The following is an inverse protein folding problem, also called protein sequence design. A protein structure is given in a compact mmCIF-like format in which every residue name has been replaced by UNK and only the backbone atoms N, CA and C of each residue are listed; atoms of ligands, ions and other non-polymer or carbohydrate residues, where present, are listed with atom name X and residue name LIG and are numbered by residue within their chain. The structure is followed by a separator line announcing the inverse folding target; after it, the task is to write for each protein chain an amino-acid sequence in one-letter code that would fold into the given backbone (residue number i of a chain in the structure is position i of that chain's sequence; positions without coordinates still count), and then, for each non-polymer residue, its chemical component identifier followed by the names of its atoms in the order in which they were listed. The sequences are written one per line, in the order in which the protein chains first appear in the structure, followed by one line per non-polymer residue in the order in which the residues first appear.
data_IF_601548742028
#
_entry.id   IF_601548742028
#
_cell.length_a   1.000
_cell.length_b   1.000
_cell.length_c   1.000
_cell.angle_alpha   90.00
_cell.angle_beta   90.00
_cell.angle_gamma   90.00
#
_symmetry.space_group_name_H-M   'P 1'
#
loop_
_entity.id
_entity.type
_entity.pdbx_description
1 polymer ?
#
# COMPACT_ATOMS: atom_id res chain seq x y z
N UNK A 1 -0.94 12.59 1.60
CA UNK A 1 -0.36 12.43 0.74
C UNK A 1 -1.56 12.28 -0.32
N UNK A 2 -2.45 12.32 -0.24
CA UNK A 2 -3.25 11.86 -0.82
C UNK A 2 -3.52 12.67 -2.60
N UNK A 3 -2.83 13.91 -2.48
CA UNK A 3 -2.44 13.95 -3.92
C UNK A 3 -1.62 13.42 -4.68
N UNK A 4 -0.51 12.75 -3.98
CA UNK A 4 0.41 11.90 -4.32
C UNK A 4 -0.74 10.90 -4.87
N UNK A 5 -1.18 9.79 -3.82
CA UNK A 5 -1.98 8.73 -4.34
C UNK A 5 -2.79 9.06 -5.52
N UNK A 6 -3.64 9.90 -5.68
CA UNK A 6 -4.58 10.12 -7.17
C UNK A 6 -3.69 10.47 -8.15
N UNK A 7 -2.52 11.25 -8.06
CA UNK A 7 -1.73 11.40 -9.45
C UNK A 7 -1.16 10.03 -9.85
N UNK A 8 -0.47 9.18 -8.82
CA UNK A 8 -0.20 7.79 -9.10
C UNK A 8 -1.13 6.82 -9.81
N UNK A 9 -2.59 7.11 -9.18
CA UNK A 9 -3.36 6.22 -9.83
C UNK A 9 -3.74 6.49 -11.15
N UNK A 10 -4.25 7.87 -11.64
CA UNK A 10 -4.87 8.23 -12.81
C UNK A 10 -3.36 7.85 -14.11
N UNK A 11 -2.09 8.14 -13.70
CA UNK A 11 -1.07 7.77 -14.75
C UNK A 11 -0.77 5.92 -15.01
N UNK A 12 -1.31 5.40 -13.96
CA UNK A 12 -1.50 4.49 -13.85
C UNK A 12 -2.85 3.27 -14.41
N UNK A 13 -4.09 4.20 -14.61
CA UNK A 13 -5.15 3.93 -14.78
C UNK A 13 -5.29 2.97 -16.00
N UNK A 14 -4.68 3.98 -17.11
CA UNK A 14 -4.56 3.16 -18.17
C UNK A 14 -4.22 1.07 -18.43
N UNK A 15 -2.93 1.01 -17.56
CA UNK A 15 -2.62 -0.66 -17.90
C UNK A 15 -3.64 -1.38 -16.85
N UNK A 16 -4.61 -0.80 -15.96
CA UNK A 16 -5.60 -1.45 -15.49
C UNK A 16 -6.42 -2.80 -15.44
N UNK A 17 -6.61 -2.05 -16.67
CA UNK A 17 -7.45 -3.21 -17.36
C UNK A 17 -6.84 -4.42 -18.56
N UNK A 18 -5.57 -4.51 -18.27
CA UNK A 18 -5.16 -5.66 -18.94
C UNK A 18 -3.92 -6.57 -17.49
N UNK A 19 -4.37 -6.06 -16.45
CA UNK A 19 -3.52 -7.14 -15.42
C UNK A 19 -4.93 -7.76 -14.83
N UNK A 20 -4.28 -8.81 -14.43
CA UNK A 20 -5.23 -9.62 -13.21
C UNK A 20 -5.22 -8.99 -11.88
N UNK A 21 -6.26 -9.79 -11.25
CA UNK A 21 -6.28 -10.00 -9.87
C UNK A 21 -5.18 -10.54 -9.15
N UNK A 22 -4.81 -10.40 -7.26
CA UNK A 22 -3.97 -10.92 -6.77
C UNK A 22 -4.99 -12.70 -6.24
N UNK A 23 -6.25 -12.24 -6.13
CA UNK A 23 -7.39 -12.93 -6.16
C UNK A 23 -7.13 -14.39 -6.66
N UNK A 24 -6.36 -14.28 -8.00
CA UNK A 24 -6.68 -15.52 -8.41
C UNK A 24 -5.59 -16.86 -7.72
N UNK A 25 -4.76 -16.35 -6.81
CA UNK A 25 -4.19 -17.33 -6.14
C UNK A 25 -4.55 -17.42 -4.31
N UNK A 26 -5.95 -16.86 -4.39
CA UNK A 26 -6.83 -17.07 -3.17
C UNK A 26 -7.04 -18.54 -3.02
N UNK A 27 -6.56 -19.16 -1.61
CA UNK A 27 -6.34 -20.38 -1.65
C UNK A 27 -5.83 -21.63 -2.59
N UNK A 28 -5.15 -21.18 -3.56
CA UNK A 28 -4.44 -21.89 -3.90
C UNK A 28 -3.09 -22.68 -3.90
N UNK A 29 -3.02 -21.97 -2.75
CA UNK A 29 -1.11 -23.16 -1.99
C UNK A 29 -1.96 -23.76 -0.63
N UNK A 30 -3.46 -23.93 -0.26
CA UNK A 30 -4.00 -24.94 0.43
C UNK A 30 -2.97 -25.90 0.72
N UNK A 31 -2.53 -26.05 2.15
CA UNK A 31 -1.24 -27.05 2.44
C UNK A 31 -0.16 -27.42 1.76
N UNK A 32 0.18 -25.95 1.69
CA UNK A 32 1.92 -25.40 1.52
C UNK A 32 2.01 -24.33 2.88
N UNK A 33 3.00 -24.24 2.96
CA UNK A 33 4.01 -23.16 4.29
C UNK A 33 4.20 -22.04 2.96
N UNK A 34 4.41 -21.11 3.42
CA UNK A 34 4.95 -19.74 3.04
C UNK A 34 5.85 -18.87 3.94
N UNK A 35 6.54 -18.81 3.66
CA UNK A 35 7.81 -17.49 4.08
C UNK A 35 7.71 -16.23 3.58
N UNK A 36 7.92 -15.22 4.21
CA UNK A 36 7.81 -14.09 4.14
C UNK A 36 8.90 -13.35 4.41
N UNK A 37 9.70 -12.68 3.40
CA UNK A 37 10.84 -11.85 3.59
C UNK A 37 10.57 -10.34 3.78
N UNK A 38 11.11 -9.96 5.10
CA UNK A 38 11.05 -8.33 5.35
C UNK A 38 12.62 -7.91 5.41
N UNK A 39 12.65 -6.94 5.50
CA UNK A 39 13.96 -6.10 5.30
C UNK A 39 14.86 -5.78 6.52
N UNK A 40 14.22 -6.44 7.95
CA UNK A 40 15.20 -6.30 9.11
C UNK A 40 16.20 -6.82 9.11
N UNK A 41 17.27 -6.33 10.23
CA UNK A 41 18.72 -6.77 10.12
C UNK A 41 19.24 -8.38 10.01
N UNK A 42 17.90 -9.21 10.88
CA UNK A 42 18.17 -10.47 10.97
C UNK A 42 18.00 -11.30 9.81
N UNK A 43 17.68 -10.38 8.62
CA UNK A 43 17.48 -11.43 7.56
C UNK A 43 18.63 -12.12 7.06
N UNK A 44 20.01 -11.13 7.64
CA UNK A 44 21.46 -11.40 7.21
C UNK A 44 21.53 -13.32 7.93
N UNK A 45 21.12 -13.62 8.61
CA UNK A 45 21.25 -15.11 9.57
C UNK A 45 20.45 -16.00 8.35
N UNK A 46 19.67 -15.69 7.49
CA UNK A 46 18.52 -16.41 6.87
C UNK A 46 18.83 -16.63 5.61
N UNK A 47 19.23 -15.59 4.99
CA UNK A 47 19.71 -15.43 3.72
C UNK A 47 20.66 -16.72 2.89
N UNK A 48 21.68 -17.19 3.97
CA UNK A 48 22.28 -18.33 3.63
C UNK A 48 21.20 -19.20 3.54
N UNK A 49 20.58 -19.81 3.49
CA UNK A 49 19.31 -20.95 3.67
C UNK A 49 17.78 -20.57 3.04
N UNK A 50 18.01 -19.12 2.09
CA UNK A 50 16.93 -18.49 1.70
C UNK A 50 16.67 -19.55 0.52
N UNK A 51 17.60 -20.20 -0.49
CA UNK A 51 17.27 -20.87 -1.57
C UNK A 51 16.23 -22.47 -1.43
N UNK A 52 16.91 -23.04 -0.11
CA UNK A 52 16.27 -23.86 0.51
C UNK A 52 14.96 -23.79 1.25
N UNK A 53 14.42 -22.77 1.75
CA UNK A 53 13.70 -22.37 2.31
C UNK A 53 12.31 -22.29 1.01
N UNK A 54 13.05 -21.52 -0.19
CA UNK A 54 12.29 -21.17 -1.01
C UNK A 54 12.08 -22.82 -1.62
N UNK A 55 12.39 -23.94 -1.63
CA UNK A 55 12.20 -25.05 -2.29
C UNK A 55 10.82 -25.80 -1.52
N UNK A 56 10.65 -25.38 0.09
CA UNK A 56 10.06 -25.82 0.64
C UNK A 56 8.85 -24.83 1.31
N UNK A 57 8.98 -23.52 0.75
CA UNK A 57 7.80 -23.06 1.40
C UNK A 57 7.27 -22.02 -0.33
N UNK A 58 6.01 -20.93 -0.03
CA UNK A 58 5.84 -20.03 -0.93
C UNK A 58 6.40 -18.65 -0.34
N UNK A 59 7.48 -18.54 -1.12
CA UNK A 59 8.72 -17.11 -1.38
C UNK A 59 7.95 -15.86 -1.25
N UNK A 60 7.58 -15.17 -0.60
CA UNK A 60 6.71 -14.04 -0.76
C UNK A 60 7.83 -12.75 0.32
N UNK A 61 8.03 -11.99 -0.94
CA UNK A 61 9.13 -10.73 -0.31
C UNK A 61 8.81 -9.44 -0.81
N UNK A 62 9.24 -8.97 0.40
CA UNK A 62 8.48 -6.86 -0.10
C UNK A 62 9.47 -6.40 -0.81
N UNK A 63 9.43 -5.72 -1.34
CA UNK A 63 10.19 -4.62 -2.38
C UNK A 63 11.38 -4.19 -1.72
N UNK A 64 11.25 -3.91 -0.10
CA UNK A 64 12.89 -3.68 0.42
C UNK A 64 13.58 -4.52 0.59
N UNK A 65 13.22 -5.48 0.48
CA UNK A 65 14.15 -7.40 0.76
C UNK A 65 14.72 -7.39 -0.54
N UNK A 66 14.19 -7.42 -1.64
CA UNK A 66 14.21 -8.36 -3.10
C UNK A 66 15.48 -8.07 -3.65
N UNK A 67 16.46 -6.73 -3.09
CA UNK A 67 17.82 -7.06 -3.24
C UNK A 67 18.44 -8.17 -2.20
N UNK A 68 18.26 -8.40 -0.68
CA UNK A 68 18.55 -9.03 -0.36
C UNK A 68 18.28 -10.96 -0.76
N UNK A 69 17.19 -10.99 -1.59
CA UNK A 69 16.91 -12.24 -2.04
C UNK A 69 17.74 -12.45 -3.39
N UNK A 70 18.06 -11.75 -4.09
CA UNK A 70 18.71 -11.32 -5.79
C UNK A 70 19.64 -11.68 -5.50
N UNK A 71 20.98 -11.18 -4.29
CA UNK A 71 21.98 -10.96 -4.12
C UNK A 71 22.84 -12.78 -3.73
N UNK A 72 21.74 -13.28 -2.87
CA UNK A 72 21.94 -14.74 -2.37
C UNK A 72 21.53 -15.66 -3.59
N UNK A 73 20.96 -14.66 -4.52
CA UNK A 73 20.91 -16.05 -6.40
C UNK A 73 19.26 -16.75 -5.82
N UNK A 74 18.76 -16.08 -5.47
CA UNK A 74 17.04 -16.33 -5.27
C UNK A 74 16.34 -15.28 -5.56
N UNK A 75 15.16 -15.90 -7.01
CA UNK A 75 14.24 -14.44 -7.71
C UNK A 75 13.21 -15.54 -6.22
N UNK A 76 12.56 -14.37 -5.87
CA UNK A 76 11.17 -15.12 -5.19
C UNK A 76 10.08 -15.38 -5.50
N UNK A 77 8.61 -16.08 -5.45
CA UNK A 77 7.79 -16.56 -5.94
C UNK A 77 6.91 -15.08 -5.93
N UNK A 78 6.65 -14.80 -5.36
CA UNK A 78 5.82 -13.41 -5.21
C UNK A 78 6.55 -12.10 -4.78
N UNK A 79 6.52 -11.20 -5.15
CA UNK A 79 7.28 -9.73 -4.42
C UNK A 79 5.86 -8.36 -4.41
N UNK A 80 5.90 -8.25 -3.11
CA UNK A 80 4.58 -7.30 -2.95
C UNK A 80 5.41 -5.68 -2.63
N UNK A 81 5.05 -5.18 -3.83
CA UNK A 81 5.19 -3.71 -3.60
C UNK A 81 3.90 -2.95 -3.42
N UNK A 82 3.69 -2.05 -2.68
CA UNK A 82 2.28 -1.19 -2.72
C UNK A 82 2.50 0.35 -2.01
N UNK A 83 3.53 0.43 -1.95
CA UNK A 83 4.01 1.84 -0.98
C UNK A 83 4.17 2.76 -2.46
N UNK A 84 3.56 4.41 -2.38
CA UNK A 84 3.03 5.25 -3.58
C UNK A 84 4.26 6.15 -3.50
N UNK A 85 5.23 5.62 -2.58
CA UNK A 85 6.72 6.82 -2.49
C UNK A 85 7.88 6.90 -3.45
N UNK A 86 7.94 7.75 -4.26
CA UNK A 86 9.10 8.09 -5.07
C UNK A 86 10.42 6.66 -4.19
N UNK A 87 10.59 7.08 -2.66
CA UNK A 87 11.62 6.41 -2.18
C UNK A 87 11.50 4.85 -1.95
N UNK A 88 10.24 4.44 -2.56
CA UNK A 88 10.34 3.13 -2.47
C UNK A 88 10.62 2.31 -3.38
N UNK A 89 10.33 2.58 -4.51
CA UNK A 89 10.98 2.36 -6.03
C UNK A 89 11.95 2.23 -6.17
N UNK A 90 12.93 2.68 -5.40
CA UNK A 90 14.64 2.76 -5.47
C UNK A 90 15.12 1.54 -4.89
N UNK A 91 14.23 0.92 -4.47
CA UNK A 91 14.94 -0.62 -3.57
C UNK A 91 14.87 -1.50 -4.83
N UNK A 92 14.28 -1.03 -5.68
CA UNK A 92 14.35 -1.79 -7.21
C UNK A 92 15.72 -1.20 -8.06
N UNK A 93 15.84 -0.17 -7.87
CA UNK A 93 17.04 0.19 -8.56
C UNK A 93 17.84 -0.47 -9.03
N UNK A 94 18.52 -0.91 -9.94
CA UNK A 94 19.04 -2.12 -10.98
C UNK A 94 18.97 -3.24 -10.71
N UNK A 95 18.12 -3.90 -10.08
CA UNK A 95 17.15 -5.37 -10.06
C UNK A 95 16.19 -5.52 -11.34
N UNK A 96 16.63 -6.95 -11.25
CA UNK A 96 15.26 -7.39 -12.13
C UNK A 96 15.06 -8.85 -11.40
N UNK A 97 13.98 -9.24 -11.58
CA UNK A 97 13.15 -10.55 -11.09
C UNK A 97 12.27 -11.26 -12.37
N UNK A 98 12.86 -11.76 -12.96
CA UNK A 98 11.87 -12.34 -14.37
C UNK A 98 11.19 -13.60 -14.37
N UNK A 99 11.43 -14.06 -12.86
CA UNK A 99 10.93 -15.46 -12.80
C UNK A 99 9.69 -14.70 -11.77
N UNK A 100 9.89 -13.49 -10.82
CA UNK A 100 8.69 -13.57 -9.93
C UNK A 100 7.70 -12.84 -10.42
N UNK A 101 6.83 -12.76 -9.71
CA UNK A 101 5.36 -12.11 -9.87
C UNK A 101 5.44 -10.68 -9.24
N UNK A 102 4.79 -9.39 -9.07
CA UNK A 102 4.57 -8.42 -8.73
C UNK A 102 3.23 -8.56 -8.43
N UNK A 103 2.75 -8.06 -6.88
CA UNK A 103 1.76 -7.89 -6.41
C UNK A 103 1.61 -6.42 -6.36
N UNK A 104 0.85 -5.91 -6.32
CA UNK A 104 0.86 -4.41 -6.63
C UNK A 104 -0.69 -3.22 -6.72
N UNK A 105 -0.38 -2.29 -6.21
CA UNK A 105 -1.61 -1.54 -6.11
C UNK A 105 -1.90 0.03 -7.24
N UNK A 106 -2.76 0.52 -7.79
CA UNK A 106 -2.84 1.60 -8.90
C UNK A 106 -2.36 3.33 -8.18
N UNK A 107 -1.85 2.87 -6.99
CA UNK A 107 -1.60 4.35 -6.64
C UNK A 107 0.32 4.23 -6.62
N UNK A 108 0.44 3.09 -6.91
CA UNK A 108 2.11 3.01 -6.62
C UNK A 108 2.98 4.21 -7.55
N UNK A 109 4.25 3.93 -7.45
CA UNK A 109 4.48 4.80 -8.01
C UNK A 109 4.90 4.43 -9.55
N UNK A 110 5.18 5.28 -11.08
CA UNK A 110 4.89 4.85 -12.73
C UNK A 110 5.79 3.80 -12.05
N UNK A 111 6.72 3.71 -12.39
CA UNK A 111 8.07 3.10 -12.77
C UNK A 111 7.94 1.34 -12.33
N UNK A 112 6.96 1.17 -10.95
CA UNK A 112 6.78 -0.12 -10.70
C UNK A 112 6.26 -1.10 -11.86
N UNK A 113 5.63 -0.21 -13.21
CA UNK A 113 4.94 -1.08 -13.48
C UNK A 113 5.92 -1.83 -15.01
N UNK A 114 7.00 -0.82 -14.89
CA UNK A 114 8.23 -0.73 -15.95
C UNK A 114 8.86 -2.18 -15.70
N UNK A 115 8.92 -2.09 -14.18
CA UNK A 115 9.59 -3.50 -13.42
C UNK A 115 10.00 -4.86 -14.12
N UNK A 116 11.24 -5.07 -14.23
CA UNK A 116 11.26 -6.85 -15.25
C UNK A 116 11.01 -7.56 -14.51
N UNK A 117 9.76 -8.23 -14.67
CA UNK A 117 9.17 -9.32 -13.75
C UNK A 117 8.24 -10.47 -14.95
N UNK A 118 8.36 -11.74 -13.90
CA UNK A 118 7.14 -12.70 -14.68
C UNK A 118 5.76 -11.76 -15.36
N UNK A 119 5.07 -11.64 -14.27
CA UNK A 119 3.68 -11.10 -14.47
C UNK A 119 3.41 -9.85 -13.50
N UNK A 120 2.85 -9.23 -13.56
CA UNK A 120 1.93 -8.25 -12.81
C UNK A 120 0.80 -8.33 -11.81
N UNK A 121 0.26 -8.09 -10.79
CA UNK A 121 -0.83 -8.60 -10.10
C UNK A 121 -1.41 -7.15 -9.03
N UNK A 122 -2.48 -6.84 -9.54
CA UNK A 122 -3.19 -5.78 -8.65
C UNK A 122 -3.92 -6.73 -7.71
N UNK A 123 -3.75 -5.84 -6.46
CA UNK A 123 -4.42 -5.70 -5.28
C UNK A 123 -5.79 -5.20 -5.14
N UNK A 124 -6.93 -5.02 -4.47
CA UNK A 124 -7.61 -4.19 -4.21
C UNK A 124 -7.37 -3.17 -3.89
N UNK A 125 -8.26 -1.40 -4.65
CA UNK A 125 -7.61 -0.66 -4.06
C UNK A 125 -8.03 -0.29 -2.87
N UNK A 126 -7.45 0.45 -1.78
CA UNK A 126 -7.95 1.28 -0.77
C UNK A 126 -8.34 2.60 -0.87
N UNK A 127 -7.88 3.05 -2.44
CA UNK A 127 -8.69 4.55 -2.39
C UNK A 127 -9.55 4.68 -3.45
N UNK A 128 -10.45 5.66 -3.27
CA UNK A 128 -11.97 6.20 -3.64
C UNK A 128 -11.92 5.39 -5.01
N UNK A 129 -11.20 5.85 -6.38
CA UNK A 129 -11.37 6.43 -7.22
C UNK A 129 -10.99 4.61 -7.94
N UNK A 130 -10.33 3.78 -7.57
CA UNK A 130 -9.77 2.50 -7.83
C UNK A 130 -11.32 1.33 -7.67
N UNK A 131 -11.31 1.88 -5.65
CA UNK A 131 -12.89 1.00 -5.58
C UNK A 131 -13.54 1.64 -6.25
N UNK A 132 -14.04 2.70 -6.82
CA UNK A 132 -15.24 3.06 -7.60
C UNK A 132 -14.58 2.33 -8.67
N UNK A 133 -13.74 1.93 -9.58
CA UNK A 133 -13.50 1.45 -10.82
C UNK A 133 -14.02 -0.53 -10.57
N UNK A 134 -13.37 -0.96 -9.13
CA UNK A 134 -13.35 -2.14 -9.08
C UNK A 134 -14.77 -2.70 -8.96
N UNK A 135 -15.71 -2.04 -8.52
CA UNK A 135 -16.89 -2.54 -8.17
C UNK A 135 -17.71 -2.61 -9.79
N UNK A 136 -17.13 -2.57 -11.10
CA UNK A 136 -17.64 -2.27 -12.32
C UNK A 136 -17.01 -3.82 -13.12
N UNK A 137 -15.79 -4.63 -12.51
CA UNK A 137 -14.77 -4.70 -13.08
C UNK A 137 -14.26 -6.48 -11.94
N UNK A 138 -13.80 -7.33 -12.72
CA UNK A 138 -13.89 -8.80 -11.89
C UNK A 138 -13.00 -8.42 -10.01
N UNK A 139 -13.78 -9.06 -9.50
CA UNK A 139 -12.50 -8.07 -8.23
C UNK A 139 -11.22 -8.66 -7.82
N UNK A 140 -10.56 -7.94 -7.51
CA UNK A 140 -8.97 -7.81 -7.60
C UNK A 140 -8.48 -8.90 -6.31
N UNK A 141 -9.04 -8.55 -5.87
CA UNK A 141 -8.70 -9.44 -4.26
C UNK A 141 -8.26 -8.45 -3.17
N UNK A 142 -8.96 -8.41 -2.16
CA UNK A 142 -8.36 -6.88 -1.14
C UNK A 142 -7.51 -7.67 0.04
N UNK A 143 -6.59 -7.06 0.30
CA UNK A 143 -5.09 -7.35 0.74
C UNK A 143 -5.56 -6.51 2.30
N UNK A 144 -5.31 -7.01 3.63
CA UNK A 144 -4.40 -6.24 4.87
C UNK A 144 -3.81 -5.60 4.96
N UNK A 145 -3.83 -4.44 5.32
CA UNK A 145 -2.87 -3.08 5.18
C UNK A 145 -2.71 -2.58 6.69
N UNK A 146 -1.93 -3.03 7.27
CA UNK A 146 -1.02 -2.03 8.78
C UNK A 146 -0.33 -0.92 8.36
N UNK A 147 0.17 -0.54 8.01
CA UNK A 147 0.75 0.73 7.56
C UNK A 147 2.29 0.31 7.04
N UNK A 148 2.58 -1.11 6.81
CA UNK A 148 3.81 -1.58 6.72
C UNK A 148 3.50 -2.49 5.92
N UNK A 149 4.29 -2.66 4.22
CA UNK A 149 4.85 -3.86 3.05
C UNK A 149 4.18 -5.01 3.79
N UNK A 150 5.19 -5.24 4.81
CA UNK A 150 4.75 -6.92 5.15
C UNK A 150 3.95 -7.43 5.72
N UNK A 151 2.77 -6.43 6.47
CA UNK A 151 1.58 -6.79 6.81
C UNK A 151 0.76 -7.41 5.67
N UNK A 152 0.58 -6.18 4.44
CA UNK A 152 0.64 -6.95 3.07
C UNK A 152 0.82 -8.38 2.75
N UNK A 153 2.46 -8.67 3.01
CA UNK A 153 3.02 -9.82 1.94
C UNK A 153 2.20 -11.15 3.24
N UNK A 154 2.01 -10.91 4.63
CA UNK A 154 1.34 -11.45 5.71
C UNK A 154 0.76 -12.06 5.47
N UNK A 155 -0.66 -10.90 4.88
CA UNK A 155 -2.20 -10.97 4.57
C UNK A 155 -2.29 -11.62 3.30
N UNK A 156 -1.18 -11.78 2.25
CA UNK A 156 -1.65 -12.46 0.81
C UNK A 156 -1.49 -13.80 1.46
N UNK A 157 0.16 -14.04 2.09
CA UNK A 157 0.46 -15.90 2.65
C UNK A 157 -0.29 -16.15 2.84
N UNK A 158 -1.68 -15.57 3.88
CA UNK A 158 -2.46 -16.20 4.41
C UNK A 158 -3.86 -16.19 3.37
N UNK A 159 -4.24 -15.59 3.06
CA UNK A 159 -4.81 -15.37 1.66
C UNK A 159 -5.02 -16.63 0.70
N UNK A 160 -4.02 -16.78 0.16
CA UNK A 160 -3.05 -17.90 -0.20
C UNK A 160 -3.52 -19.40 -0.13
N UNK A 161 -4.08 -19.38 1.38
CA UNK A 161 -4.13 -20.77 1.75
C UNK A 161 -3.31 -21.41 2.56
N UNK A 162 -2.42 -21.03 3.11
CA UNK A 162 -1.10 -21.47 3.73
C UNK A 162 -1.29 -21.04 5.30
N UNK A 163 -1.23 -22.28 5.90
CA UNK A 163 -1.56 -22.17 7.47
C UNK A 163 -0.35 -22.00 8.87
N UNK A 164 0.70 -22.19 7.87
CA UNK A 164 2.08 -22.06 8.63
C UNK A 164 3.20 -21.09 7.97
N UNK A 165 3.29 -19.99 8.22
CA UNK A 165 3.90 -18.81 7.65
C UNK A 165 5.26 -18.40 8.90
N UNK A 166 6.39 -18.20 7.84
CA UNK A 166 7.67 -18.13 8.30
C UNK A 166 7.81 -16.85 7.97
N UNK A 167 8.62 -15.64 9.18
CA UNK A 167 8.66 -14.50 8.96
C UNK A 167 10.28 -14.66 9.17
N UNK A 168 10.86 -14.31 7.81
CA UNK A 168 12.24 -13.68 7.66
C UNK A 168 12.22 -11.80 7.91
N UNK A 169 13.43 -11.16 8.40
CA UNK A 169 14.01 -10.44 8.51
C UNK A 169 12.40 -9.09 9.66
N UNK A 170 12.20 -10.05 10.04
CA UNK A 170 10.77 -9.16 10.62
C UNK A 170 10.78 -8.69 12.24
N UNK A 171 12.05 -7.76 12.37
CA UNK A 171 12.35 -7.76 13.32
C UNK A 171 11.80 -6.80 14.21
N UNK A 172 11.48 -5.70 13.25
CA UNK A 172 10.33 -4.47 14.03
C UNK A 172 10.74 -3.75 15.13
N UNK A 173 12.62 -3.76 14.78
CA UNK A 173 13.23 -3.39 16.26
C UNK A 173 14.85 -2.98 15.34
N UNK A 174 15.58 -2.82 16.17
CA UNK A 174 17.02 -2.30 15.50
C UNK A 174 17.86 -3.12 16.95
N UNK A 175 18.00 -4.70 16.39
CA UNK A 175 18.50 -5.66 16.90
C UNK A 175 20.16 -4.71 16.43
N UNK A 176 20.91 -5.16 17.59
CA UNK A 176 22.56 -4.88 17.46
C UNK A 176 22.33 -3.29 16.51
N UNK A 177 21.57 -2.25 16.71
CA UNK A 177 21.66 -1.22 16.38
C UNK A 177 21.71 -1.39 14.99
N UNK A 178 21.04 -2.16 14.42
CA UNK A 178 21.04 -1.79 12.43
C UNK A 178 19.54 -1.63 12.26
N UNK A 179 19.29 -0.99 11.33
CA UNK A 179 18.20 -0.49 10.67
C UNK A 179 17.11 -1.43 9.56
N UNK A 180 18.46 -2.05 8.77
CA UNK A 180 17.99 -3.20 8.01
C UNK A 180 19.09 -4.30 7.92
N UNK A 181 18.73 -5.56 6.84
CA UNK A 181 19.51 -6.00 6.40
C UNK A 181 21.38 -5.50 6.05
N UNK A 182 22.38 -6.42 5.63
CA UNK A 182 23.62 -5.80 4.89
C UNK A 182 23.43 -5.60 3.16
N UNK A 183 23.78 -4.51 2.93
CA UNK A 183 23.93 -4.18 1.88
C UNK A 183 22.31 -3.54 1.35
N UNK A 184 21.39 -3.13 2.17
CA UNK A 184 20.47 -2.32 1.67
C UNK A 184 20.50 -1.35 1.03
N UNK A 185 19.49 -1.09 0.51
CA UNK A 185 19.43 0.58 0.15
C UNK A 185 19.86 1.86 0.97
N UNK A 186 19.64 1.37 2.53
CA UNK A 186 19.78 2.54 3.22
C UNK A 186 21.63 2.46 3.32
N UNK A 187 21.69 1.59 3.98
CA UNK A 187 23.17 1.32 4.46
C UNK A 187 24.49 1.88 3.42
N UNK A 188 23.88 1.58 1.83
CA UNK A 188 24.91 1.44 1.07
C UNK A 188 24.48 3.02 0.39
N UNK A 189 23.47 3.61 0.84
CA UNK A 189 23.39 5.44 0.89
C UNK A 189 24.29 5.95 1.49
N UNK A 190 24.17 5.22 2.82
CA UNK A 190 25.10 5.93 4.19
C UNK A 190 26.37 5.65 3.59
N UNK A 191 27.34 4.31 3.32
CA UNK A 191 28.21 4.47 2.73
C UNK A 191 29.11 5.31 1.74
N UNK A 192 27.82 5.53 0.60
CA UNK A 192 27.89 6.09 -0.58
C UNK A 192 28.31 7.55 -0.46
N UNK A 193 27.46 8.25 0.52
CA UNK A 193 27.67 9.81 0.59
C UNK A 193 28.38 10.37 1.78
N UNK A 194 29.09 9.04 2.79
CA UNK A 194 29.94 9.76 3.67
C UNK A 194 31.88 10.45 3.29
N UNK A 195 31.54 11.06 3.80
CA UNK A 195 32.67 12.22 4.19
C UNK A 195 33.72 11.84 5.36
N UNK A 196 34.87 12.81 5.09
CA UNK A 196 35.33 12.62 6.61
C UNK A 196 34.44 13.39 7.81
N UNK A 197 34.05 14.57 7.81
CA UNK A 197 33.29 14.73 8.75
C UNK A 197 31.88 14.66 8.98
N UNK A 198 31.14 13.31 8.19
CA UNK A 198 30.45 12.87 8.20
C UNK A 198 29.74 11.27 7.72
N UNK A 199 30.83 10.57 8.61
CA UNK A 199 30.81 9.26 8.37
C UNK A 199 29.93 7.96 8.42
N UNK A 200 29.28 7.14 7.86
CA UNK A 200 28.25 6.55 7.46
C UNK A 200 27.79 5.83 8.87
N UNK A 201 28.47 5.88 10.27
CA UNK A 201 28.35 6.07 11.45
C UNK A 201 27.45 7.07 12.08
N UNK A 202 27.35 8.20 11.27
CA UNK A 202 26.34 9.22 12.19
C UNK A 202 25.10 9.26 10.81
N UNK A 203 25.11 8.73 10.24
CA UNK A 203 24.10 8.79 8.88
C UNK A 203 23.05 7.52 10.03
N UNK A 204 23.58 6.59 10.73
CA UNK A 204 23.08 5.53 10.98
C UNK A 204 22.87 5.62 12.65
N UNK A 205 23.47 6.41 13.20
CA UNK A 205 23.33 7.20 14.42
C UNK A 205 21.80 8.17 14.45
N UNK A 206 21.64 9.11 13.56
CA UNK A 206 20.90 9.64 12.90
C UNK A 206 19.00 9.01 12.67
N UNK A 207 19.51 7.88 12.01
CA UNK A 207 18.56 6.70 11.07
C UNK A 207 17.83 5.61 12.15
N UNK A 208 18.59 5.28 13.85
CA UNK A 208 18.25 5.23 14.69
C UNK A 208 17.48 5.87 15.87
N UNK A 209 18.34 6.74 15.56
CA UNK A 209 17.88 7.86 17.44
C UNK A 209 16.97 8.83 16.96
N UNK A 210 16.74 9.43 15.84
CA UNK A 210 16.33 10.13 14.75
C UNK A 210 14.07 9.64 15.00
N UNK A 211 14.31 8.33 14.98
CA UNK A 211 13.03 7.59 15.48
C UNK A 211 12.57 7.62 17.31
N UNK A 212 13.26 8.31 17.60
CA UNK A 212 12.78 8.53 19.43
C UNK A 212 13.19 6.74 19.96
N UNK A 213 13.94 6.10 19.72
CA UNK A 213 13.45 4.73 20.41
C UNK A 213 13.50 4.19 21.63
N UNK A 214 12.86 3.37 21.69
CA UNK A 214 12.73 2.97 23.36
C UNK A 214 12.88 1.05 23.25
N UNK A 215 13.47 0.35 24.41
CA UNK A 215 13.21 -1.08 24.72
C UNK A 215 12.52 -1.52 24.92
N UNK A 216 12.13 -1.88 24.13
CA UNK A 216 11.48 -3.45 24.24
C UNK A 216 11.90 -4.89 24.71
N UNK A 217 10.86 -6.21 25.21
CA UNK A 217 11.73 -7.65 25.33
C UNK A 217 11.95 -8.13 23.58
N UNK A 218 12.92 -8.50 23.35
CA UNK A 218 13.00 -9.38 21.92
C UNK A 218 12.04 -10.98 22.52
N UNK A 219 12.71 -12.17 21.43
CA UNK A 219 11.78 -13.34 21.89
C UNK A 219 12.24 -14.35 22.68
N UNK A 220 13.94 -13.62 23.01
CA UNK A 220 14.78 -14.41 24.11
C UNK A 220 14.81 -14.13 25.36
N UNK A 221 13.64 -12.73 25.05
CA UNK A 221 13.42 -11.91 27.11
C UNK A 221 14.63 -10.55 27.23
N UNK A 222 15.89 -10.80 26.14
CA UNK A 222 17.00 -9.46 26.18
C UNK A 222 16.29 -8.51 25.73
N UNK A 223 16.67 -7.11 26.16
CA UNK A 223 16.19 -5.82 25.39
C UNK A 223 16.90 -5.39 24.37
N UNK A 224 16.11 -4.76 23.16
CA UNK A 224 15.57 -4.29 21.94
C UNK A 224 15.24 -2.98 21.34
N UNK A 225 15.79 -2.39 20.63
CA UNK A 225 15.08 -0.96 20.62
C UNK A 225 14.13 -1.19 19.73
N UNK A 226 12.91 -0.14 19.43
CA UNK A 226 12.30 -0.47 18.80
C UNK A 226 11.67 1.59 18.83
N UNK A 227 10.75 1.52 17.89
CA UNK A 227 10.19 2.81 17.89
C UNK A 227 8.78 2.88 17.83
N UNK A 228 7.84 3.70 18.14
CA UNK A 228 6.52 4.23 17.68
C UNK A 228 5.63 3.64 16.60
N UNK A 229 5.92 3.68 15.69
CA UNK A 229 5.49 3.13 14.38
C UNK A 229 6.24 1.37 14.25
N UNK A 230 6.82 1.04 14.41
CA UNK A 230 7.44 -0.37 14.34
C UNK A 230 6.28 -0.87 15.53
N UNK A 231 5.91 -0.51 16.93
CA UNK A 231 5.13 -1.43 17.77
C UNK A 231 3.47 -1.24 16.94
N UNK A 232 3.35 -0.15 16.29
CA UNK A 232 1.89 -0.30 15.86
C UNK A 232 2.11 -1.79 14.69
N UNK A 233 3.11 -1.58 14.30
CA UNK A 233 3.29 -2.98 13.15
C UNK A 233 3.25 -4.52 14.05
N UNK A 234 3.64 -4.18 15.11
CA UNK A 234 4.04 -5.41 16.14
C UNK A 234 2.13 -5.45 16.45
N UNK A 235 1.77 -4.39 16.80
CA UNK A 235 -0.09 -4.72 17.57
C UNK A 235 -0.71 -5.10 16.16
N UNK A 236 -0.64 -4.73 15.21
CA UNK A 236 -1.28 -5.39 14.29
C UNK A 236 -0.82 -6.96 13.96
N UNK A 237 -0.07 -7.68 14.05
CA UNK A 237 0.47 -8.84 14.09
C UNK A 237 -0.17 -9.52 15.12
N UNK A 238 -0.30 -9.37 16.08
CA UNK A 238 -0.40 -9.55 17.23
C UNK A 238 -2.32 -9.63 17.12
N UNK A 239 -2.69 -9.08 16.67
CA UNK A 239 -3.95 -8.60 16.22
C UNK A 239 -4.86 -9.40 15.33
N UNK A 240 -3.45 -9.34 13.94
CA UNK A 240 -4.26 -10.45 13.49
C UNK A 240 -3.53 -12.59 13.47
N UNK A 241 -2.79 -12.22 14.58
CA UNK A 241 -2.76 -14.02 15.10
C UNK A 241 -3.60 -13.97 16.10
N UNK A 242 -4.43 -13.01 16.39
CA UNK A 242 -6.09 -13.30 17.65
C UNK A 242 -6.98 -13.68 16.43
N UNK A 243 -7.12 -12.86 15.34
CA UNK A 243 -7.99 -12.64 14.89
C UNK A 243 -7.92 -14.02 13.83
N UNK A 244 -6.90 -15.00 13.21
CA UNK A 244 -6.74 -15.96 12.39
C UNK A 244 -5.90 -16.75 13.47
N UNK A 245 -6.66 -17.10 14.21
CA UNK A 245 -6.05 -18.56 14.79
C UNK A 245 -5.53 -19.72 14.37
N UNK A 246 -6.10 -19.97 13.48
CA UNK A 246 -6.16 -21.41 12.39
C UNK A 246 -4.84 -21.00 11.76
N UNK A 247 -4.30 -20.03 11.90
CA UNK A 247 -2.91 -19.46 10.99
C UNK A 247 -2.16 -19.60 11.73
N UNK A 248 -0.78 -20.21 11.90
CA UNK A 248 0.31 -19.96 12.90
C UNK A 248 1.55 -19.36 12.21
N UNK A 249 2.14 -17.96 12.36
CA UNK A 249 3.27 -17.69 12.41
C UNK A 249 4.39 -17.70 13.50
N UNK A 250 4.99 -18.10 12.58
CA UNK A 250 6.32 -18.03 13.07
C UNK A 250 7.49 -16.97 12.70
N UNK A 251 8.71 -17.25 13.70
CA UNK A 251 9.89 -16.20 13.10
C UNK A 251 11.29 -16.86 12.93
N UNK A 252 11.39 -16.31 12.43
CA UNK A 252 13.11 -16.74 12.20
C UNK A 252 14.22 -15.64 12.55
N UNK A 253 13.47 -14.65 13.68
CA UNK A 253 14.16 -13.32 13.79
C UNK A 253 14.20 -13.44 15.25
N UNK A 254 14.65 -14.85 15.97
CA UNK A 254 15.03 -14.13 18.12
C UNK A 254 15.29 -13.14 18.53
N UNK A 255 16.22 -12.40 17.90
CA UNK A 255 16.30 -11.18 18.17
C UNK A 255 15.59 -9.46 17.75
N UNK A 256 14.46 -9.93 17.26
CA UNK A 256 13.67 -9.11 16.95
C UNK A 256 12.60 -8.69 18.27
N UNK A 257 11.36 -7.81 17.41
CA UNK A 257 10.39 -7.59 19.08
C UNK A 257 10.08 -9.19 19.45
N UNK A 258 9.79 -9.23 20.75
CA UNK A 258 8.66 -10.11 20.65
C UNK A 258 7.21 -9.96 20.53
N UNK A 259 6.39 -10.74 20.03
CA UNK A 259 5.31 -10.45 19.38
C UNK A 259 4.33 -11.14 19.66
N UNK A 260 3.27 -10.94 20.67
CA UNK A 260 2.65 -12.08 21.26
C UNK A 260 1.47 -12.52 19.90
N UNK A 261 1.60 -14.03 20.22
CA UNK A 261 0.70 -14.89 18.72
C UNK A 261 2.10 -15.04 17.69
N UNK A 262 3.14 -14.95 17.68
CA UNK A 262 4.64 -15.37 16.96
C UNK A 262 5.28 -16.13 17.62
N UNK A 263 5.78 -17.44 17.09
CA UNK A 263 6.50 -18.53 18.16
C UNK A 263 8.37 -18.43 17.21
N UNK A 264 8.88 -18.43 18.03
CA UNK A 264 10.42 -18.36 17.67
C UNK A 264 10.31 -19.59 17.03
N UNK A 265 11.30 -19.88 15.70
CA UNK A 265 11.52 -21.36 15.76
C UNK A 265 13.07 -21.50 14.86
N UNK A 266 13.41 -22.59 15.05
CA UNK A 266 14.47 -22.55 14.21
C UNK A 266 14.88 -23.09 12.84
N UNK A 267 15.78 -22.42 12.04
CA UNK A 267 15.67 -22.50 10.21
C UNK A 267 16.18 -24.15 10.19
N UNK A 268 16.27 -24.84 11.21
CA UNK A 268 16.43 -26.17 11.06
C UNK A 268 15.13 -26.91 10.66
N UNK A 269 14.40 -26.45 11.30
CA UNK A 269 12.66 -27.19 11.39
C UNK A 269 12.26 -26.88 10.25
N UNK A 270 12.56 -25.48 9.55
CA UNK A 270 11.77 -24.88 8.26
C UNK A 270 12.72 -26.20 7.38
N UNK A 271 13.60 -26.26 7.13
CA UNK A 271 14.59 -27.04 6.18
C UNK A 271 14.41 -28.63 6.91
N UNK A 272 13.31 -29.64 7.47
CA UNK A 272 12.83 -30.67 7.45
C UNK A 272 11.48 -30.76 6.94
N UNK A 273 11.10 -29.20 6.27
CA UNK A 273 9.88 -29.38 5.33
C UNK A 273 10.01 -30.09 4.03
N UNK A 274 9.10 -30.70 3.42
CA UNK A 274 9.52 -31.11 1.72
C UNK A 274 9.50 -30.53 0.99
N UNK A 275 10.44 -30.64 -0.14
CA UNK A 275 10.43 -29.85 -1.27
C UNK A 275 8.75 -29.84 -2.00
N UNK A 276 8.68 -28.85 -1.98
CA UNK A 276 7.19 -28.54 -2.85
C UNK A 276 7.30 -27.94 -4.09
N UNK A 277 8.55 -27.62 -4.86
CA UNK A 277 8.67 -27.04 -6.05
C UNK A 277 8.39 -27.38 -6.84
N UNK A 278 8.04 -28.94 -6.83
CA UNK A 278 6.69 -29.32 -8.12
C UNK A 278 5.42 -28.82 -8.15
N UNK A 279 4.87 -29.00 -6.73
CA UNK A 279 3.59 -28.82 -6.99
C UNK A 279 2.99 -27.00 -6.45
N UNK A 280 4.19 -26.29 -6.53
CA UNK A 280 4.11 -25.16 -6.06
C UNK A 280 4.75 -24.32 -8.11
N UNK A 281 5.35 -25.13 -8.36
CA UNK A 281 5.26 -24.67 -10.03
C UNK A 281 4.10 -24.98 -10.65
N UNK A 282 3.58 -26.37 -10.32
CA UNK A 282 1.85 -26.62 -11.21
C UNK A 282 0.90 -25.46 -10.30
N UNK A 283 1.01 -24.80 -9.24
CA UNK A 283 -0.17 -23.96 -9.42
C UNK A 283 0.34 -22.28 -10.02
N UNK A 284 1.76 -22.31 -10.34
CA UNK A 284 1.90 -20.93 -10.77
C UNK A 284 1.83 -20.67 -11.98
N UNK A 285 2.29 -21.88 -12.62
CA UNK A 285 2.22 -22.03 -14.29
C UNK A 285 1.11 -21.75 -14.71
N UNK A 286 -0.10 -22.14 -13.64
CA UNK A 286 -1.60 -22.14 -14.36
C UNK A 286 -1.78 -20.99 -15.02
N UNK A 287 -2.42 -20.69 -16.26
CA UNK A 287 -2.65 -19.61 -17.18
C UNK A 287 -4.28 -18.86 -16.21
N UNK A 288 -4.27 -17.82 -16.67
CA UNK A 288 -4.96 -16.62 -15.70
C UNK A 288 -6.46 -17.19 -16.75
N UNK A 289 -7.75 -16.93 -15.74
CA UNK A 289 -8.61 -17.71 -16.36
C UNK A 289 -9.31 -16.09 -16.71
N UNK A 290 -8.63 -14.96 -16.49
CA UNK A 290 -9.64 -13.61 -16.76
C UNK A 290 -9.19 -13.19 -17.94
N UNK A 291 -10.59 -12.93 -18.39
CA UNK A 291 -10.98 -12.51 -19.63
C UNK A 291 -10.34 -10.78 -19.93
N UNK A 292 -9.70 -10.66 -20.52
CA UNK A 292 -8.61 -9.40 -20.72
C UNK A 292 -9.40 -8.59 -21.43
N UNK A 293 -9.82 -8.97 -22.30
CA UNK A 293 -10.54 -8.06 -23.48
C UNK A 293 -12.04 -7.56 -23.13
N UNK A 294 -12.91 -8.35 -22.37
CA UNK A 294 -13.79 -8.19 -21.09
C UNK A 294 -14.00 -7.30 -20.25
N UNK A 295 -12.41 -7.28 -19.83
CA UNK A 295 -12.48 -6.90 -18.52
C UNK A 295 -11.69 -5.50 -18.76
N UNK A 296 -10.92 -5.12 -19.99
CA UNK A 296 -11.06 -3.81 -20.36
C UNK A 296 -11.43 -2.77 -20.87
N UNK A 297 -12.91 -3.42 -21.29
CA UNK A 297 -13.90 -2.28 -21.67
C UNK A 297 -14.35 -2.34 -20.57
N UNK A 298 -15.02 -2.98 -19.62
CA UNK A 298 -15.82 -2.50 -18.69
C UNK A 298 -14.80 -1.59 -17.91
N UNK A 299 -13.51 -1.57 -17.56
CA UNK A 299 -12.52 -0.81 -16.93
C UNK A 299 -12.79 0.34 -18.14
N UNK A 300 -12.67 0.75 -18.73
CA UNK A 300 -12.94 1.85 -19.68
C UNK A 300 -14.19 2.69 -19.68
N UNK A 301 -15.64 1.97 -19.46
CA UNK A 301 -16.78 1.90 -19.17
C UNK A 301 -17.06 2.87 -17.87
N UNK A 302 -16.09 1.99 -16.81
CA UNK A 302 -16.48 2.57 -15.51
C UNK A 302 -15.47 3.81 -15.27
N UNK A 303 -14.48 3.92 -15.92
CA UNK A 303 -13.74 5.20 -15.95
C UNK A 303 -14.35 6.30 -16.54
N UNK A 304 -14.74 6.58 -17.55
CA UNK A 304 -15.94 7.03 -18.56
C UNK A 304 -16.97 7.20 -16.99
N UNK A 305 -17.92 6.65 -16.87
CA UNK A 305 -19.26 7.24 -15.97
C UNK A 305 -18.15 7.64 -14.94
N UNK A 306 -17.28 7.81 -14.38
CA UNK A 306 -16.68 8.57 -13.26
C UNK A 306 -16.16 9.31 -13.73
N UNK A 307 -15.70 10.20 -14.82
CA UNK A 307 -15.40 11.05 -15.30
C UNK A 307 -16.76 12.32 -15.47
N UNK A 308 -17.69 11.30 -15.83
CA UNK A 308 -18.64 12.29 -16.18
C UNK A 308 -19.74 12.24 -15.11
N UNK A 309 -19.74 11.69 -14.10
CA UNK A 309 -20.33 12.17 -12.65
C UNK A 309 -19.38 13.05 -12.01
N UNK A 310 -17.90 13.02 -12.43
CA UNK A 310 -17.30 14.18 -12.05
C UNK A 310 -17.41 15.62 -12.47
N UNK A 311 -17.76 15.60 -13.90
CA UNK A 311 -18.03 16.41 -14.39
C UNK A 311 -19.56 17.45 -14.32
N UNK A 312 -20.40 16.43 -13.90
CA UNK A 312 -21.75 16.50 -12.94
C UNK A 312 -21.72 17.53 -11.76
N UNK A 313 -20.84 17.06 -10.82
CA UNK A 313 -20.32 17.72 -9.48
C UNK A 313 -19.77 19.21 -9.99
N UNK A 314 -19.01 18.86 -10.55
CA UNK A 314 -18.05 20.35 -10.91
C UNK A 314 -19.19 21.24 -11.42
N UNK A 315 -19.99 21.16 -12.14
CA UNK A 315 -21.05 21.89 -12.73
C UNK A 315 -22.07 22.29 -11.64
N UNK A 316 -22.42 21.53 -10.78
CA UNK A 316 -22.85 21.73 -9.91
C UNK A 316 -22.72 22.36 -8.60
N UNK A 317 -21.08 22.38 -8.56
CA UNK A 317 -20.51 23.51 -7.27
C UNK A 317 -20.29 24.53 -8.06
N UNK A 318 -20.36 24.88 -9.46
CA UNK A 318 -20.09 25.96 -10.39
C UNK A 318 -21.39 26.58 -10.14
N UNK A 319 -22.17 26.06 -10.23
CA UNK A 319 -24.15 26.65 -10.15
C UNK A 319 -24.06 27.13 -8.96
N UNK A 320 -23.68 26.23 -7.86
CA UNK A 320 -23.77 26.84 -6.39
C UNK A 320 -22.85 28.24 -5.46
N UNK A 321 -21.99 28.58 -6.78
CA UNK A 321 -21.26 29.46 -6.18
C UNK A 321 -21.49 30.78 -7.13
N UNK A 322 -22.34 30.31 -8.29
CA UNK A 322 -23.06 31.96 -8.61
C UNK A 322 -23.93 32.14 -8.22
N UNK A 323 -25.06 31.48 -7.57
CA UNK A 323 -26.08 31.89 -6.69
C UNK A 323 -25.83 32.53 -5.17
N UNK A 324 -24.34 31.48 -4.74
CA UNK A 324 -23.86 32.13 -3.47
C UNK A 324 -23.13 33.71 -4.06
N UNK A 325 -23.03 33.92 -5.06
CA UNK A 325 -22.12 35.36 -5.42
C UNK A 325 -22.96 35.91 -5.52
N UNK A 326 -23.72 35.74 -6.15
CA UNK A 326 -25.36 36.74 -6.95
C UNK A 326 -25.71 37.24 -5.44
N UNK A 327 -26.18 36.58 -4.49
CA UNK A 327 -26.85 36.76 -3.22
C UNK A 327 -25.81 37.44 -2.61
N UNK A 328 -24.36 37.35 -2.17
CA UNK A 328 -23.51 38.51 -1.50
C UNK A 328 -23.62 39.85 -2.15
N UNK A 329 -23.87 39.27 -3.66
CA UNK A 329 -24.01 41.38 -4.33
C UNK A 329 -25.12 41.71 -4.15
N UNK A 330 -26.42 41.12 -4.02
CA UNK A 330 -28.18 41.75 -4.08
C UNK A 330 -28.23 41.43 -2.14
N UNK A 331 -27.77 42.12 -1.36
CA UNK A 331 -28.60 41.68 0.20
C UNK A 331 -29.91 41.89 0.17
N UNK A 332 -30.82 42.42 -0.98
CA UNK A 332 -32.51 42.08 -0.26
C UNK A 332 -33.19 41.23 -1.48
N UNK A 333 -31.84 39.87 -1.63
CA UNK A 333 -32.63 38.42 -2.57
C UNK A 333 -33.49 37.81 -1.58
N UNK A 334 -34.18 37.11 -2.03
CA UNK A 334 -35.54 36.07 -1.13
C UNK A 334 -34.25 35.17 -0.31
N UNK A 335 -33.91 35.39 1.05
CA UNK A 335 -32.94 34.00 1.44
C UNK A 335 -33.76 32.65 1.27
N UNK A 336 -35.36 32.70 1.46
CA UNK A 336 -35.59 31.38 1.46
C UNK A 336 -35.80 30.67 0.55
N UNK A 337 -35.76 31.23 -1.11
CA UNK A 337 -35.73 30.88 -2.34
C UNK A 337 -34.16 30.58 -2.24
N UNK A 338 -33.15 31.27 -1.75
CA UNK A 338 -31.52 30.87 -2.24
C UNK A 338 -30.94 29.59 -1.45
N UNK A 339 -31.98 29.69 -0.54
CA UNK A 339 -31.58 28.11 0.83
C UNK A 339 -32.15 27.18 0.07
N UNK A 340 -33.54 27.37 -0.60
CA UNK A 340 -33.86 26.29 -1.10
C UNK A 340 -33.47 25.60 -2.31
N UNK A 341 -33.08 26.67 -3.22
CA UNK A 341 -32.03 26.30 -4.32
C UNK A 341 -30.74 25.23 -4.01
N UNK A 342 -30.31 26.02 -2.77
CA UNK A 342 -28.86 25.29 -2.57
C UNK A 342 -29.15 23.74 -1.97
N UNK A 343 -29.98 23.70 -0.97
CA UNK A 343 -30.18 22.64 -0.36
C UNK A 343 -30.35 21.84 -1.80
N UNK A 344 -31.43 21.85 -2.53
CA UNK A 344 -30.78 21.09 -3.59
C UNK A 344 -29.90 20.46 -4.41
N UNK A 345 -28.94 21.27 -4.46
CA UNK A 345 -27.96 21.20 -5.06
C UNK A 345 -26.73 20.59 -4.00
N UNK A 346 -26.93 20.84 -2.71
CA UNK A 346 -26.04 19.98 -1.95
C UNK A 346 -26.49 18.46 -1.53
N UNK A 347 -28.07 18.12 -1.49
CA UNK A 347 -29.05 17.18 -1.91
C UNK A 347 -28.51 16.30 -3.02
N UNK A 348 -28.16 16.72 -3.92
CA UNK A 348 -27.31 16.28 -5.30
C UNK A 348 -25.82 15.70 -5.42
N UNK A 349 -25.26 16.66 -4.98
CA UNK A 349 -23.72 16.14 -4.32
C UNK A 349 -23.27 15.26 -3.30
N UNK A 350 -23.88 15.14 -2.40
CA UNK A 350 -24.05 14.17 -1.45
C UNK A 350 -24.41 12.89 -1.95
N UNK A 351 -25.70 12.89 -2.92
CA UNK A 351 -26.19 11.60 -3.28
C UNK A 351 -25.34 11.07 -4.44
N UNK A 352 -24.43 12.43 -5.26
CA UNK A 352 -23.47 11.66 -6.39
C UNK A 352 -22.55 10.63 -6.01
N UNK A 353 -22.48 9.49 -6.46
CA UNK A 353 -21.84 8.52 -6.82
C UNK A 353 -19.84 8.74 -6.29
N UNK A 354 -19.54 10.51 -7.31
CA UNK A 354 -18.58 10.63 -7.02
C UNK A 354 -17.68 11.57 -6.37
N UNK A 355 -19.10 12.11 -5.20
CA UNK A 355 -18.44 12.37 -4.10
C UNK A 355 -17.69 11.65 -3.02
N UNK A 356 -16.87 10.37 -3.15
CA UNK A 356 -16.43 9.30 -2.37
C UNK A 356 -14.91 9.78 -3.29
N UNK A 357 -15.05 10.23 -4.40
CA UNK A 357 -13.59 10.38 -5.13
C UNK A 357 -13.46 11.36 -4.86
N UNK A 358 -13.73 12.93 -5.18
CA UNK A 358 -13.71 13.77 -4.60
C UNK A 358 -12.83 14.44 -3.33
N UNK A 359 -13.60 13.58 -2.13
CA UNK A 359 -13.70 13.45 -0.60
C UNK A 359 -12.07 13.26 -0.39
N UNK A 360 -11.01 12.23 -1.19
CA UNK A 360 -9.87 11.68 -1.10
C UNK A 360 -8.71 13.34 -1.10
N UNK A 361 -9.34 14.14 -1.79
CA UNK A 361 -8.30 15.64 -1.66
C UNK A 361 -9.31 16.75 -1.37
N UNK A 362 -10.57 16.61 -0.54
CA UNK A 362 -11.35 17.32 -0.64
C UNK A 362 -10.71 17.77 1.47
N UNK A 363 -11.00 19.12 1.82
CA UNK A 363 -9.86 19.36 2.99
C UNK A 363 -10.78 18.82 3.85
N UNK A 364 -10.10 17.88 5.04
CA UNK A 364 -10.90 17.54 6.43
C UNK A 364 -11.18 18.91 7.22
N UNK A 365 -11.80 18.11 8.05
CA UNK A 365 -12.48 19.05 9.32
C UNK A 365 -11.93 20.45 9.40
N UNK A 366 -10.90 19.85 10.19
CA UNK A 366 -10.04 21.24 10.61
C UNK A 366 -9.53 22.02 9.76
N UNK A 367 -9.34 21.49 8.73
CA UNK A 367 -8.72 22.42 7.63
C UNK A 367 -9.79 23.44 6.93
N UNK A 368 -10.72 23.16 6.82
CA UNK A 368 -12.16 23.19 6.35
C UNK A 368 -12.76 24.53 7.33
N UNK A 369 -12.44 24.33 8.33
CA UNK A 369 -12.99 25.24 9.60
C UNK A 369 -11.86 26.45 9.56
N UNK A 370 -10.29 26.15 9.37
CA UNK A 370 -9.63 27.28 9.11
C UNK A 370 -9.73 28.42 7.55
N UNK A 371 -10.10 27.44 6.85
CA UNK A 371 -10.57 27.71 5.75
C UNK A 371 -11.63 29.26 5.70
N UNK A 372 -13.13 28.58 6.74
CA UNK A 372 -13.94 29.18 6.98
C UNK A 372 -14.30 30.24 8.00
N UNK A 373 -12.91 30.40 8.88
CA UNK A 373 -12.78 30.92 9.80
C UNK A 373 -12.86 32.96 9.88
N UNK A 374 -13.09 32.84 8.49
CA UNK A 374 -12.40 34.52 8.01
C UNK A 374 -13.62 34.82 7.17
N UNK A 375 -15.01 33.98 6.76
CA UNK A 375 -16.41 34.35 6.72
C UNK A 375 -16.90 35.33 7.31
N UNK A 376 -17.73 35.79 7.22
CA UNK A 376 -18.54 37.04 7.58
C UNK A 376 -19.86 37.03 8.07
N UNK A 377 -19.83 35.51 7.07
CA UNK A 377 -21.84 35.34 6.71
C UNK A 377 -21.88 33.65 6.46
N UNK A 378 -22.66 32.72 7.01
CA UNK A 378 -23.04 31.68 6.28
C UNK A 378 -23.18 31.77 5.01
N UNK A 379 -23.31 32.40 4.08
CA UNK A 379 -22.90 32.61 2.26
C UNK A 379 -21.85 32.58 2.14
N UNK A 380 -21.37 33.20 2.61
CA UNK A 380 -19.56 33.45 2.53
C UNK A 380 -19.14 31.78 2.78
N UNK A 381 -19.15 31.28 3.63
CA UNK A 381 -18.63 30.14 4.21
C UNK A 381 -19.53 29.03 2.80
N UNK A 382 -21.12 28.78 2.98
CA UNK A 382 -21.14 28.12 1.97
C UNK A 382 -20.23 27.97 0.46
N UNK A 383 -20.24 29.60 -0.10
CA UNK A 383 -19.38 30.03 -1.37
C UNK A 383 -17.85 29.32 -0.96
N UNK A 384 -17.05 29.40 0.11
CA UNK A 384 -15.98 28.38 0.49
C UNK A 384 -15.80 26.92 -0.20
N UNK A 385 -16.98 26.24 0.78
CA UNK A 385 -17.34 24.90 0.16
C UNK A 385 -17.22 24.56 -0.88
N UNK A 386 -18.22 25.01 -1.86
CA UNK A 386 -18.18 24.28 -3.08
C UNK A 386 -17.15 25.12 -3.74
N UNK A 387 -16.24 26.04 -3.50
CA UNK A 387 -14.96 26.68 -4.15
C UNK A 387 -14.01 25.07 -4.14
N UNK A 388 -13.75 24.67 -2.74
CA UNK A 388 -13.43 23.62 -2.13
C UNK A 388 -13.75 22.67 -2.72
N UNK A 389 -14.35 21.98 -3.10
CA UNK A 389 -15.40 21.22 -4.10
C UNK A 389 -15.05 20.80 -5.60
N UNK A 390 -14.97 22.32 -6.22
CA UNK A 390 -14.64 22.66 -7.56
C UNK A 390 -13.05 22.38 -7.68
N UNK A 391 -12.37 22.78 -6.58
CA UNK A 391 -10.69 22.66 -6.40
C UNK A 391 -10.36 20.93 -6.47
N UNK A 392 -11.13 20.44 -5.82
CA UNK A 392 -11.19 18.64 -5.47
C UNK A 392 -11.67 18.17 -6.56
N UNK A 393 -12.67 18.57 -7.37
CA UNK A 393 -13.30 17.51 -8.71
C UNK A 393 -12.25 18.09 -10.04
N UNK A 394 -11.98 19.49 -10.32
CA UNK A 394 -10.88 19.22 -11.01
C UNK A 394 -9.51 19.10 -11.26
N UNK A 395 -8.71 18.95 -10.21
CA UNK A 395 -7.71 17.76 -9.63
C UNK A 395 -7.86 16.85 -10.40
N UNK A 396 -9.23 15.96 -9.60
CA UNK A 396 -9.19 14.99 -10.05
C UNK A 396 -9.81 14.89 -11.81
N UNK A 397 -10.46 15.62 -12.06
CA UNK A 397 -10.52 15.68 -13.97
C UNK A 397 -9.23 15.67 -14.75
N UNK A 398 -8.40 16.63 -14.19
CA UNK A 398 -7.15 17.04 -14.56
C UNK A 398 -6.09 16.11 -14.90
N UNK A 399 -6.05 15.07 -13.60
CA UNK A 399 -5.38 13.77 -13.69
C UNK A 399 -5.55 13.14 -14.52
N UNK A 400 -7.11 12.71 -14.23
CA UNK A 400 -7.74 11.91 -15.56
C UNK A 400 -7.46 12.43 -17.41
N UNK A 401 -7.69 13.75 -17.47
CA UNK A 401 -7.62 13.90 -18.56
C UNK A 401 -5.95 13.81 -19.31
N UNK A 402 -4.78 13.52 -18.56
CA UNK A 402 -3.87 13.47 -18.90
C UNK A 402 -2.76 12.01 -18.29
N UNK A 403 -4.59 11.23 -18.22
CA UNK A 403 -4.45 9.44 -17.82
C UNK A 403 -4.10 8.59 -18.78
#
# INVERSE_FOLDING_TARGET
FSTLWLKNMCRNIGIAGGLDGVARYFGAFAGMDACVVAAGPSLDDVLPYIKEIQKRTLLVCVDTALRACLNAGVEPDFIIIVDPQYWNIRHLDGLSAPKSRIITELAVYPPVFRFSCKEKLLCSSIYPLGKYIEKQVKPRGELGAGGSVVTTAWDFARQCGCRRIFMAGLDLGFPERKTHFKGSTFEERSHRLSARLHPAETDSFNALYGAYPYEVSNYEGEKVLTDKRMALYAWWFESKCLEFADVKTYTLCPKGVGIPGITPVSIEEVLKIKDISAEKAAVLDKPSGTDFAAQKLAFESALQKAKDELYEMLKSAKKAQRICKDALENPGTNTLSINKKLSEIDSGLIHNEAAELASLVFPGEKQLEALTAKAQNPLEKSLIVYQEIEKAVSLHLDYLQNA
#
